data_IF_486437734827
#
_entry.id   IF_486437734827
#
_cell.length_a   1.000
_cell.length_b   1.000
_cell.length_c   1.000
_cell.angle_alpha   90.00
_cell.angle_beta   90.00
_cell.angle_gamma   90.00
#
_symmetry.space_group_name_H-M   'P 1'
#
loop_
_entity.id
_entity.type
_entity.pdbx_description
1 polymer ?
#
# COMPACT_ATOMS: atom_id res chain seq x y z
N UNK A 1 1.51 29.78 -7.69
CA UNK A 1 0.83 28.93 -7.95
C UNK A 1 1.46 27.82 -8.21
N UNK A 2 1.19 26.37 -8.16
CA UNK A 2 1.80 25.30 -9.17
C UNK A 2 1.27 25.07 -10.38
N UNK A 3 2.45 24.79 -11.31
CA UNK A 3 2.02 24.71 -12.47
C UNK A 3 1.94 22.78 -12.63
N UNK A 4 1.39 22.32 -13.01
CA UNK A 4 1.17 20.93 -14.04
C UNK A 4 3.13 20.08 -13.76
N UNK A 5 3.11 20.80 -14.25
CA UNK A 5 4.95 20.08 -14.50
C UNK A 5 5.70 20.47 -12.94
N UNK A 6 4.93 20.82 -12.21
CA UNK A 6 5.91 21.03 -10.74
C UNK A 6 5.36 19.64 -10.09
N UNK A 7 4.38 18.66 -10.81
CA UNK A 7 3.95 17.76 -9.92
C UNK A 7 4.93 16.77 -9.78
N UNK A 8 5.59 16.34 -8.69
CA UNK A 8 6.81 15.31 -8.85
C UNK A 8 6.34 14.22 -8.05
N UNK A 9 5.34 13.94 -7.01
CA UNK A 9 4.61 13.06 -6.00
C UNK A 9 3.28 12.91 -6.39
N UNK A 10 2.83 11.60 -6.60
CA UNK A 10 1.36 10.92 -6.26
C UNK A 10 1.62 10.21 -5.35
N UNK A 11 0.48 10.47 -4.37
CA UNK A 11 -0.12 9.47 -3.60
C UNK A 11 -1.46 9.11 -3.96
N UNK A 12 -1.37 7.76 -3.97
CA UNK A 12 -2.19 7.06 -4.68
C UNK A 12 -3.13 5.94 -3.64
N UNK A 13 -4.38 6.33 -3.54
CA UNK A 13 -5.52 5.57 -2.35
C UNK A 13 -5.78 4.89 -3.59
N UNK A 14 -5.91 3.47 -4.04
CA UNK A 14 -6.08 2.70 -5.06
C UNK A 14 -7.52 1.97 -4.34
N UNK A 15 -7.75 1.57 -3.08
CA UNK A 15 -9.03 1.40 -2.65
C UNK A 15 -9.51 1.96 -1.46
N UNK A 16 -10.85 2.01 -1.15
CA UNK A 16 -11.37 1.80 -0.18
C UNK A 16 -11.46 0.91 0.61
N UNK A 17 -11.13 -0.59 0.69
CA UNK A 17 -11.37 -1.96 0.98
C UNK A 17 -10.23 -2.05 1.84
N UNK A 18 -10.25 -2.51 2.87
CA UNK A 18 -9.27 -3.10 4.11
C UNK A 18 -9.50 -4.31 4.40
N UNK A 19 -8.64 -5.30 4.97
CA UNK A 19 -9.11 -6.29 5.60
C UNK A 19 -9.16 -6.23 7.34
N UNK A 20 -8.30 -5.04 7.79
CA UNK A 20 -8.22 -4.65 9.48
C UNK A 20 -9.48 -4.27 9.20
N UNK A 21 -9.89 -3.93 10.63
CA UNK A 21 -10.91 -2.66 11.87
C UNK A 21 -10.06 -2.33 12.81
N UNK A 22 -9.42 -1.48 12.75
CA UNK A 22 -8.69 -0.72 13.80
C UNK A 22 -9.50 0.45 14.01
N UNK A 23 -9.52 0.40 15.87
CA UNK A 23 -10.80 1.19 16.17
C UNK A 23 -10.40 2.56 16.51
N UNK A 24 -9.45 3.30 15.62
CA UNK A 24 -9.44 4.92 15.35
C UNK A 24 -9.10 4.76 13.93
N UNK A 25 -9.25 3.75 12.92
CA UNK A 25 -9.24 3.94 11.88
C UNK A 25 -10.78 4.92 10.90
N UNK A 26 -10.99 5.65 10.34
CA UNK A 26 -12.03 6.50 9.67
C UNK A 26 -12.55 5.20 8.80
N UNK A 27 -12.56 4.21 8.39
CA UNK A 27 -12.79 3.48 7.96
C UNK A 27 -14.13 2.64 8.32
N UNK A 28 -13.67 2.65 9.56
CA UNK A 28 -14.81 1.55 10.56
C UNK A 28 -15.68 2.53 11.63
N UNK A 29 -16.27 2.39 12.58
CA UNK A 29 -16.65 3.04 13.58
C UNK A 29 -16.69 1.97 14.65
N UNK A 30 -15.55 2.34 15.41
CA UNK A 30 -15.08 1.96 16.42
C UNK A 30 -14.41 0.77 16.41
N UNK A 31 -13.87 0.25 15.42
CA UNK A 31 -13.47 -0.72 15.00
C UNK A 31 -14.27 -2.38 14.67
N UNK A 32 -15.72 -1.84 14.74
CA UNK A 32 -17.26 -2.17 14.94
C UNK A 32 -17.37 -2.24 12.88
N UNK A 33 -19.29 -1.97 12.61
CA UNK A 33 -18.70 -2.08 10.93
C UNK A 33 -18.33 -0.88 10.18
N UNK A 34 -18.37 -1.23 8.90
CA UNK A 34 -17.68 -0.15 8.14
C UNK A 34 -18.53 1.35 7.94
N UNK A 35 -17.85 2.14 7.45
CA UNK A 35 -18.49 3.72 7.69
C UNK A 35 -19.60 3.93 6.58
N UNK A 36 -20.98 4.16 6.83
CA UNK A 36 -21.79 3.70 5.44
C UNK A 36 -21.43 4.83 4.61
N UNK A 37 -20.64 5.86 4.46
CA UNK A 37 -20.19 6.37 3.57
C UNK A 37 -19.44 5.81 2.36
N UNK A 38 -18.84 5.02 2.98
CA UNK A 38 -17.67 4.22 2.24
C UNK A 38 -18.45 3.75 0.84
N UNK A 39 -18.28 4.05 -0.41
CA UNK A 39 -18.85 2.79 -1.47
C UNK A 39 -18.12 1.45 -1.68
N UNK A 40 -16.90 1.04 -1.04
CA UNK A 40 -16.13 0.03 -1.29
C UNK A 40 -15.47 0.65 -2.55
N UNK A 41 -14.73 1.31 -3.39
CA UNK A 41 -14.60 1.45 -4.55
C UNK A 41 -13.12 1.23 -4.29
N UNK A 42 -12.87 0.79 -5.59
CA UNK A 42 -11.57 0.25 -6.10
C UNK A 42 -11.00 0.79 -7.70
N UNK A 43 -10.00 0.98 -8.07
CA UNK A 43 -9.43 1.28 -8.98
C UNK A 43 -8.36 0.08 -9.85
N UNK A 44 -8.80 -0.15 -10.56
CA UNK A 44 -8.41 -1.63 -11.72
C UNK A 44 -6.66 -0.69 -12.59
N UNK A 45 -5.90 -1.21 -12.79
CA UNK A 45 -5.12 -1.05 -13.41
C UNK A 45 -4.98 -0.18 -14.68
N UNK A 46 -6.74 -0.45 -15.39
CA UNK A 46 -7.03 0.47 -16.57
C UNK A 46 -7.39 1.62 -16.44
N UNK A 47 -8.17 1.94 -14.98
CA UNK A 47 -8.04 3.09 -14.50
C UNK A 47 -6.93 4.18 -14.50
N UNK A 48 -6.11 3.57 -13.76
CA UNK A 48 -4.73 4.17 -13.70
C UNK A 48 -4.02 4.74 -15.04
N UNK A 49 -4.25 3.48 -15.50
CA UNK A 49 -3.54 3.77 -17.03
C UNK A 49 -4.02 5.35 -18.14
N UNK A 50 -5.92 5.64 -17.43
CA UNK A 50 -6.65 6.49 -18.05
C UNK A 50 -6.04 7.95 -17.37
N UNK A 51 -6.28 7.29 -15.88
CA UNK A 51 -5.62 9.19 -15.01
C UNK A 51 -4.26 9.58 -15.91
N UNK A 52 -3.27 8.54 -15.63
CA UNK A 52 -1.91 8.59 -15.60
C UNK A 52 -1.09 8.90 -16.73
N UNK A 53 -1.08 9.37 -18.31
CA UNK A 53 -0.39 9.07 -18.93
C UNK A 53 0.63 8.88 -18.72
N UNK A 54 1.38 7.94 -19.94
CA UNK A 54 2.77 7.59 -19.90
C UNK A 54 3.71 8.93 -19.23
N UNK A 55 3.77 10.06 -19.62
CA UNK A 55 4.27 10.94 -20.27
C UNK A 55 4.11 12.18 -18.91
N UNK A 56 3.07 11.71 -18.34
CA UNK A 56 2.88 12.28 -16.79
C UNK A 56 3.75 11.57 -15.70
N UNK A 57 3.46 9.74 -15.92
CA UNK A 57 4.66 8.92 -14.95
C UNK A 57 5.92 9.07 -14.78
N UNK A 58 6.31 9.74 -16.27
CA UNK A 58 8.15 9.66 -17.08
C UNK A 58 8.58 11.23 -15.95
N UNK A 59 7.96 11.98 -15.63
CA UNK A 59 8.00 12.88 -14.73
C UNK A 59 8.37 13.12 -13.34
N UNK A 60 7.58 11.93 -12.54
CA UNK A 60 7.40 11.26 -11.64
C UNK A 60 8.21 11.42 -10.71
N UNK A 61 8.88 11.68 -9.23
CA UNK A 61 10.31 11.39 -8.43
C UNK A 61 9.60 10.18 -7.88
N UNK A 62 8.08 10.36 -7.18
CA UNK A 62 7.73 9.45 -6.67
C UNK A 62 6.00 9.09 -6.80
N UNK A 63 5.95 7.74 -6.36
CA UNK A 63 4.87 7.20 -6.28
C UNK A 63 4.46 6.35 -4.48
N UNK A 64 4.07 6.57 -4.25
CA UNK A 64 3.18 5.66 -2.83
C UNK A 64 1.99 5.66 -2.62
N UNK A 65 1.16 4.80 -2.05
CA UNK A 65 0.30 4.08 -1.94
C UNK A 65 0.25 3.89 -0.59
N UNK A 66 -0.95 5.06 0.12
CA UNK A 66 -1.14 4.60 1.42
C UNK A 66 -2.87 5.18 1.47
N UNK A 67 -3.42 4.10 2.02
CA UNK A 67 -5.23 4.80 2.10
C UNK A 67 -5.42 5.42 3.91
N UNK A 68 -5.74 6.12 3.48
CA UNK A 68 -7.04 6.58 4.74
C UNK A 68 -7.88 5.72 5.37
N UNK A 69 -8.83 5.68 3.83
CA UNK A 69 -9.98 4.07 4.38
C UNK A 69 -10.29 3.11 3.66
N UNK A 70 -8.63 2.67 3.04
CA UNK A 70 -8.33 1.35 2.27
C UNK A 70 -7.10 0.71 2.79
N UNK A 71 -6.29 -0.14 2.56
CA UNK A 71 -4.84 -1.02 2.72
C UNK A 71 -5.06 -1.08 0.91
N UNK A 72 -3.96 -0.85 0.69
CA UNK A 72 -3.37 -1.27 -0.93
C UNK A 72 -3.27 -2.72 -1.05
N UNK A 73 -2.88 -3.75 -0.06
CA UNK A 73 -2.84 -5.16 -0.41
C UNK A 73 -3.85 -5.98 -0.37
N UNK A 74 -5.08 -5.48 -0.06
CA UNK A 74 -6.39 -5.71 -0.64
C UNK A 74 -6.96 -5.40 -1.90
N UNK A 75 -6.72 -4.71 -2.69
CA UNK A 75 -6.62 -3.83 -3.99
C UNK A 75 -6.54 -4.87 -4.77
N UNK A 76 -7.31 -5.61 -6.17
CA UNK A 76 -6.64 -6.33 -6.87
C UNK A 76 -5.49 -6.28 -7.89
N UNK A 77 -5.19 -5.14 -8.18
CA UNK A 77 -4.36 -4.66 -9.36
C UNK A 77 -2.59 -4.20 -8.42
N UNK A 78 -3.24 -3.79 -7.01
CA UNK A 78 -1.92 -3.41 -6.72
C UNK A 78 -0.95 -3.38 -7.16
N UNK A 79 -0.01 -4.59 -7.31
CA UNK A 79 1.30 -5.60 -7.84
C UNK A 79 1.24 -4.74 -9.30
N UNK A 80 -0.05 -4.67 -9.87
CA UNK A 80 0.21 -4.64 -11.06
C UNK A 80 0.78 -3.21 -11.50
N UNK A 81 -0.39 -2.16 -11.06
CA UNK A 81 -0.23 -0.71 -10.63
C UNK A 81 1.95 -0.32 -11.06
N UNK A 82 1.84 -1.19 -9.14
CA UNK A 82 3.52 -0.86 -8.96
C UNK A 82 4.31 -1.05 -10.44
N UNK A 83 4.42 -2.48 -11.07
CA UNK A 83 4.81 -2.91 -12.50
C UNK A 83 4.75 -1.97 -13.42
N UNK A 84 3.54 -0.99 -13.96
CA UNK A 84 3.09 -0.62 -14.58
C UNK A 84 3.94 1.46 -14.62
N UNK A 85 3.97 1.53 -12.88
CA UNK A 85 4.61 2.98 -13.10
C UNK A 85 5.76 2.62 -13.52
N UNK A 86 7.02 1.24 -12.67
CA UNK A 86 8.26 1.09 -13.06
C UNK A 86 8.51 0.86 -14.13
N UNK A 87 7.93 0.35 -14.81
CA UNK A 87 8.18 -0.23 -16.32
C UNK A 87 8.08 1.05 -17.26
N UNK A 88 7.19 1.76 -16.78
CA UNK A 88 7.06 3.39 -17.72
C UNK A 88 8.28 4.68 -16.95
N UNK A 89 9.15 4.17 -15.76
CA UNK A 89 9.01 5.67 -15.23
C UNK A 89 10.87 4.52 -14.15
N UNK A 90 11.71 4.09 -15.01
CA UNK A 90 12.49 2.80 -14.18
C UNK A 90 12.94 3.95 -12.75
N UNK A 91 13.04 4.66 -12.84
CA UNK A 91 14.15 5.34 -11.72
C UNK A 91 12.79 6.10 -10.83
N UNK A 92 11.60 5.84 -10.97
CA UNK A 92 10.87 6.77 -10.10
C UNK A 92 10.54 5.86 -8.22
N UNK A 93 10.78 6.75 -7.17
CA UNK A 93 10.75 6.25 -6.34
C UNK A 93 9.71 5.37 -5.66
N UNK A 94 8.96 4.44 -5.21
CA UNK A 94 8.17 3.61 -4.90
C UNK A 94 7.60 3.19 -3.54
N UNK A 95 6.76 3.68 -3.39
CA UNK A 95 6.38 2.88 -1.40
C UNK A 95 5.09 2.90 -1.18
N UNK A 96 4.82 2.15 -0.07
CA UNK A 96 3.54 1.50 0.23
C UNK A 96 3.50 1.55 2.07
N UNK A 97 2.82 2.12 2.51
CA UNK A 97 2.16 1.40 3.48
C UNK A 97 1.11 0.82 3.80
N UNK A 98 0.91 -0.18 4.51
CA UNK A 98 0.16 -1.31 4.88
C UNK A 98 0.31 -1.53 6.30
N UNK A 99 -0.80 -2.76 6.17
CA UNK A 99 -1.19 -3.41 7.77
C UNK A 99 -0.17 -4.78 7.57
N UNK A 100 0.24 -5.10 6.09
CA UNK A 100 1.23 -6.35 6.18
C UNK A 100 0.33 -7.40 6.04
N UNK A 101 -0.99 -7.59 6.61
CA UNK A 101 -1.61 -9.43 7.09
C UNK A 101 -2.06 -10.17 5.82
N UNK A 102 -2.26 -9.34 4.86
CA UNK A 102 -2.98 -9.97 3.55
C UNK A 102 -1.93 -10.37 2.52
N UNK A 103 -2.53 -11.30 1.72
CA UNK A 103 -1.14 -11.56 0.35
C UNK A 103 -0.82 -12.53 0.45
N UNK A 104 0.23 -13.24 -0.33
CA UNK A 104 0.74 -14.82 0.00
C UNK A 104 2.73 -14.13 0.00
N UNK A 105 3.39 -15.18 0.49
CA UNK A 105 4.80 -14.69 0.75
C UNK A 105 5.09 -14.53 -0.44
N UNK A 106 4.61 -15.03 -1.58
CA UNK A 106 4.95 -15.12 -3.24
C UNK A 106 5.21 -13.41 -4.03
N UNK A 107 3.95 -12.97 -3.53
CA UNK A 107 2.89 -11.62 -4.02
C UNK A 107 4.08 -10.48 -3.36
N UNK A 108 4.80 -10.69 -1.60
CA UNK A 108 5.61 -10.28 -1.30
C UNK A 108 7.03 -9.90 -2.04
N UNK A 109 7.27 -10.89 -2.44
CA UNK A 109 8.49 -11.56 -2.94
C UNK A 109 8.68 -10.55 -4.33
N UNK A 110 7.65 -10.83 -5.29
CA UNK A 110 6.93 -10.13 -6.40
C UNK A 110 6.95 -8.46 -6.13
N UNK A 111 6.09 -7.84 -5.11
CA UNK A 111 6.73 -6.53 -5.04
C UNK A 111 7.84 -6.15 -4.43
N UNK A 112 8.80 -6.95 -3.90
CA UNK A 112 9.90 -6.50 -3.70
C UNK A 112 10.50 -6.11 -4.75
N UNK A 113 10.58 -7.32 -5.77
CA UNK A 113 11.77 -7.28 -7.04
C UNK A 113 10.88 -5.75 -7.41
N UNK A 114 9.74 -5.12 -7.95
CA UNK A 114 8.99 -4.42 -8.39
C UNK A 114 10.09 -3.15 -8.11
N UNK A 115 10.07 -2.94 -6.20
CA UNK A 115 10.17 -1.45 -5.41
C UNK A 115 11.47 -1.80 -5.63
N UNK A 116 12.45 -2.38 -5.63
CA UNK A 116 13.76 -2.53 -6.07
C UNK A 116 14.36 -2.02 -4.31
N UNK A 117 15.32 -0.97 -4.89
CA UNK A 117 15.96 -0.40 -3.91
C UNK A 117 15.84 1.39 -3.65
N UNK A 118 15.08 1.41 -4.92
CA UNK A 118 14.51 2.68 -5.27
C UNK A 118 12.99 2.69 -4.75
N UNK A 119 13.00 2.57 -3.23
CA UNK A 119 11.59 2.56 -2.44
C UNK A 119 11.14 1.65 -1.43
N UNK A 120 10.45 1.51 -0.67
CA UNK A 120 10.48 0.74 0.51
C UNK A 120 8.85 0.77 0.79
N UNK A 121 8.55 0.35 1.74
CA UNK A 121 7.17 -0.43 2.42
C UNK A 121 7.54 -0.44 3.69
N UNK A 122 6.57 0.38 4.11
CA UNK A 122 5.83 0.58 5.67
C UNK A 122 4.99 0.02 6.34
N UNK A 123 6.01 -1.60 6.90
CA UNK A 123 4.72 -2.58 7.71
C UNK A 123 4.02 -1.23 8.90
N UNK A 124 2.41 -1.78 9.21
CA UNK A 124 2.17 -0.99 10.63
C UNK A 124 1.86 -2.10 11.61
N UNK A 125 2.45 -2.48 12.43
CA UNK A 125 2.92 -3.34 13.36
C UNK A 125 2.57 -2.91 14.60
N UNK A 126 1.53 -2.74 15.77
CA UNK A 126 1.16 -1.96 17.17
C UNK A 126 1.04 -2.72 18.24
N UNK A 127 2.36 -3.37 18.27
CA UNK A 127 2.41 -4.24 19.58
C UNK A 127 3.23 -5.31 18.90
N UNK A 128 3.15 -6.41 20.09
CA UNK A 128 3.82 -7.82 19.92
C UNK A 128 2.69 -8.90 19.37
N UNK A 129 3.47 -10.15 19.58
CA UNK A 129 2.39 -11.26 19.08
C UNK A 129 1.29 -11.61 20.12
N UNK A 130 0.98 -10.70 21.30
CA UNK A 130 -0.07 -10.65 22.51
C UNK A 130 -0.62 -9.54 22.18
N UNK A 131 -0.19 -8.41 22.06
CA UNK A 131 -0.82 -6.88 22.03
C UNK A 131 -1.12 -6.46 20.64
N UNK A 132 -0.14 -6.78 19.39
CA UNK A 132 -0.88 -6.64 18.04
C UNK A 132 -2.18 -6.58 17.63
N UNK A 133 -2.72 -7.21 18.17
CA UNK A 133 -4.31 -7.70 17.52
C UNK A 133 -5.74 -6.66 18.62
N UNK A 134 -4.93 -5.86 19.90
CA UNK A 134 -5.97 -5.06 19.98
C UNK A 134 -6.06 -3.67 19.43
N UNK A 135 -5.32 -3.63 18.72
CA UNK A 135 -5.13 -2.70 17.59
C UNK A 135 -5.38 -2.75 15.91
N UNK A 136 -4.73 -3.28 15.83
CA UNK A 136 -4.96 -4.08 14.03
C UNK A 136 -5.96 -5.41 14.60
N UNK A 137 -6.98 -5.10 14.64
CA UNK A 137 -7.90 -5.92 14.21
C UNK A 137 -8.60 -6.81 13.49
N UNK A 138 -8.49 -7.79 13.39
CA UNK A 138 -8.48 -8.70 12.26
C UNK A 138 -7.30 -9.24 10.85
N UNK A 139 -6.32 -8.84 11.72
CA UNK A 139 -4.94 -9.10 11.18
C UNK A 139 -4.07 -10.15 12.58
N UNK A 140 -3.31 -10.51 12.11
CA UNK A 140 -2.92 -11.72 12.40
C UNK A 140 -1.16 -11.18 12.58
N UNK A 141 -0.52 -11.40 13.70
CA UNK A 141 0.91 -10.56 13.79
C UNK A 141 2.03 -11.80 13.11
N UNK A 142 1.76 -13.18 13.30
CA UNK A 142 2.90 -13.85 13.00
C UNK A 142 2.72 -13.53 11.02
N UNK A 143 1.57 -13.29 10.47
CA UNK A 143 1.01 -13.22 8.87
C UNK A 143 2.05 -12.25 8.86
N UNK A 144 1.72 -10.77 9.29
CA UNK A 144 2.49 -9.33 8.96
C UNK A 144 4.11 -10.04 9.04
N UNK A 145 4.56 -10.75 9.73
CA UNK A 145 6.21 -10.98 9.92
C UNK A 145 6.50 -11.81 9.14
N UNK A 146 5.84 -12.81 9.01
CA UNK A 146 5.98 -14.06 7.23
C UNK A 146 5.95 -13.18 6.44
N UNK A 147 5.32 -12.00 6.30
CA UNK A 147 4.82 -11.16 4.65
C UNK A 147 6.06 -10.73 4.58
N UNK A 148 6.68 -9.44 5.58
CA UNK A 148 7.83 -8.75 5.93
C UNK A 148 8.98 -9.37 5.40
N UNK A 149 9.14 -10.36 6.40
CA UNK A 149 10.38 -11.68 6.53
C UNK A 149 10.83 -11.71 4.95
N UNK A 150 9.48 -12.10 4.39
CA UNK A 150 9.46 -13.31 2.95
C UNK A 150 10.01 -11.22 2.01
N UNK A 151 9.18 -10.37 2.26
CA UNK A 151 9.25 -8.74 1.50
C UNK A 151 11.03 -8.45 1.36
N UNK A 152 11.50 -8.56 3.07
CA UNK A 152 13.25 -8.34 2.98
C UNK A 152 14.38 -9.23 2.49
N UNK A 153 13.85 -10.65 2.74
CA UNK A 153 14.80 -11.65 2.26
C UNK A 153 14.99 -12.02 0.53
N UNK A 154 13.70 -11.01 -0.17
CA UNK A 154 13.57 -11.04 -1.37
C UNK A 154 14.48 -9.40 -2.28
N UNK A 155 14.86 -8.84 -0.93
CA UNK A 155 15.66 -7.85 -1.30
C UNK A 155 15.11 -5.91 -1.01
N UNK A 156 13.36 -6.01 -0.92
CA UNK A 156 12.66 -5.10 -0.35
C UNK A 156 12.83 -4.53 0.72
N UNK A 157 13.09 -3.27 1.03
CA UNK A 157 13.46 -2.26 2.20
C UNK A 157 11.92 -1.97 2.67
N UNK A 158 12.07 -2.36 3.80
CA UNK A 158 11.12 -2.54 4.98
C UNK A 158 11.54 -1.40 6.20
N UNK A 159 10.36 -0.89 6.52
CA UNK A 159 10.01 0.02 7.88
C UNK A 159 9.16 -0.44 8.38
N UNK A 160 8.89 0.17 10.39
CA UNK A 160 8.02 -0.40 11.07
C UNK A 160 7.51 0.86 11.24
N UNK A 161 6.13 1.18 11.33
CA UNK A 161 5.42 2.41 11.88
C UNK A 161 4.27 1.35 13.19
N UNK A 162 4.96 1.97 14.03
CA UNK A 162 4.03 2.40 15.25
C UNK A 162 2.85 3.61 15.41
N UNK A 163 1.93 3.56 15.98
CA UNK A 163 0.57 4.05 16.14
C UNK A 163 0.63 4.50 17.98
#
# INVERSE_FOLDING_TARGET
>A
MYDYNDIKTVHLEITEKCNAACPMCARNINGGEDNPWLQNAELSLNDIVTIFPDTFIQRLNHMFMCGNYGDPIVAKDTLKVFKHFRSVNPTIYLSMNTNGSARTTYWWKELAEVIGTDGYVIFSIDGLEDTHHFYRTNTRFHRVIENATAFIEAGGTAEWSLI
#
